data_IF_124280907692
#
_entry.id   IF_124280907692
#
_cell.length_a   1.000
_cell.length_b   1.000
_cell.length_c   1.000
_cell.angle_alpha   90.00
_cell.angle_beta   90.00
_cell.angle_gamma   90.00
#
_symmetry.space_group_name_H-M   'P 1'
#
loop_
_entity.id
_entity.type
_entity.pdbx_description
1 polymer ?
#
# COMPACT_ATOMS: atom_id res chain seq x y z
N UNK A 1 -10.75 7.46 3.19
CA UNK A 1 -9.26 7.09 2.98
C UNK A 1 -8.43 5.38 4.10
N UNK A 2 -7.85 4.72 3.32
CA UNK A 2 -7.35 3.46 3.88
C UNK A 2 -5.64 3.80 3.31
N UNK A 3 -5.12 3.56 4.34
CA UNK A 3 -3.53 3.75 3.94
C UNK A 3 -2.74 1.99 4.35
N UNK A 4 -2.13 1.66 2.71
CA UNK A 4 -1.21 0.41 3.78
C UNK A 4 0.08 1.30 3.46
N UNK A 5 0.96 0.86 4.83
CA UNK A 5 1.67 1.16 5.19
C UNK A 5 2.83 0.34 4.81
N UNK A 6 3.63 0.43 3.61
CA UNK A 6 5.10 -0.34 3.38
C UNK A 6 6.15 0.06 3.99
N UNK A 7 7.09 -0.80 4.36
CA UNK A 7 8.28 -0.51 4.84
C UNK A 7 9.24 0.20 3.50
N UNK A 8 9.78 1.50 3.70
CA UNK A 8 10.37 2.52 3.33
C UNK A 8 9.87 3.72 3.04
N UNK A 9 10.08 4.74 2.47
CA UNK A 9 10.11 5.79 2.00
C UNK A 9 8.39 6.21 1.06
N UNK A 10 7.53 5.85 1.44
CA UNK A 10 6.25 5.43 0.23
C UNK A 10 4.99 4.70 0.95
N UNK A 11 3.77 5.33 0.70
CA UNK A 11 2.95 4.39 0.90
C UNK A 11 1.45 4.20 -0.09
N UNK A 12 0.36 3.10 0.03
CA UNK A 12 -0.87 3.61 -0.74
C UNK A 12 -1.58 3.97 -0.38
N UNK A 13 -2.36 5.04 -0.61
CA UNK A 13 -3.78 5.22 0.03
C UNK A 13 -5.12 5.19 -1.32
N UNK A 14 -6.14 4.45 -0.43
CA UNK A 14 -7.65 4.20 -1.41
C UNK A 14 -8.29 5.60 -0.25
N UNK A 15 -8.19 6.44 -1.45
CA UNK A 15 -9.45 7.13 -1.16
C UNK A 15 -10.83 7.22 -2.25
N UNK A 16 -11.81 7.34 -1.90
CA UNK A 16 -13.23 7.50 -2.00
C UNK A 16 -13.87 8.93 -3.02
N UNK A 17 -12.93 9.51 -2.70
CA UNK A 17 -12.72 10.69 -3.87
C UNK A 17 -11.66 10.99 -5.15
N UNK A 18 -10.62 10.22 -4.61
CA UNK A 18 -9.55 10.29 -5.56
C UNK A 18 -9.35 9.03 -6.28
N UNK A 19 -9.96 7.96 -5.66
CA UNK A 19 -9.39 6.69 -6.17
C UNK A 19 -7.95 6.37 -5.68
N UNK A 20 -7.35 5.03 -6.54
CA UNK A 20 -6.16 4.98 -5.50
C UNK A 20 -4.84 5.58 -5.82
N UNK A 21 -4.04 5.70 -5.00
CA UNK A 21 -2.35 6.56 -5.64
C UNK A 21 -1.32 6.17 -4.38
N UNK A 22 -0.36 6.07 -4.73
CA UNK A 22 0.75 5.92 -4.40
C UNK A 22 1.36 7.44 -3.88
N UNK A 23 1.82 7.44 -2.86
CA UNK A 23 2.50 8.91 -2.09
C UNK A 23 3.91 8.53 -1.31
N UNK A 24 5.04 9.71 -1.34
CA UNK A 24 5.53 9.62 -0.39
C UNK A 24 5.23 9.76 0.82
N UNK A 25 5.71 9.28 1.98
CA UNK A 25 5.08 9.32 3.61
C UNK A 25 5.57 11.07 3.88
N UNK A 26 6.99 11.56 3.09
CA UNK A 26 6.99 13.22 3.55
C UNK A 26 6.05 13.95 3.18
N UNK A 27 5.47 13.54 1.38
CA UNK A 27 3.82 14.69 1.03
C UNK A 27 2.74 13.84 1.55
N UNK A 28 2.41 12.94 1.75
CA UNK A 28 1.29 12.38 2.05
C UNK A 28 1.26 13.38 4.14
N UNK A 29 2.57 13.17 4.60
CA UNK A 29 2.23 13.77 6.55
C UNK A 29 2.16 15.22 5.87
N UNK A 30 2.69 15.49 4.91
CA UNK A 30 2.87 17.51 5.02
C UNK A 30 1.48 18.10 4.53
N UNK A 31 0.79 16.78 3.94
CA UNK A 31 -0.77 17.06 4.02
C UNK A 31 -1.74 16.54 5.41
N UNK A 32 -1.36 15.52 5.53
CA UNK A 32 -2.48 15.16 7.04
C UNK A 32 -1.89 15.69 8.09
N UNK A 33 -0.74 16.07 8.35
CA UNK A 33 -0.74 16.84 9.35
C UNK A 33 0.03 18.28 9.56
N UNK A 34 -0.87 18.85 8.26
CA UNK A 34 -0.16 20.60 7.51
C UNK A 34 -0.35 21.48 8.54
N UNK A 35 -0.95 21.62 9.71
CA UNK A 35 -1.22 22.49 10.59
C UNK A 35 -0.37 21.79 12.12
N UNK A 36 0.30 20.64 12.30
CA UNK A 36 1.29 20.66 13.40
C UNK A 36 0.21 20.31 14.61
N UNK A 37 -1.45 19.50 14.02
CA UNK A 37 -1.99 19.45 15.08
C UNK A 37 -2.52 17.54 15.46
N UNK A 38 -1.78 17.29 14.36
CA UNK A 38 -1.40 15.73 14.48
C UNK A 38 -2.56 15.37 13.28
N UNK A 39 -2.76 13.80 13.12
CA UNK A 39 -4.36 13.43 12.39
C UNK A 39 -4.36 12.17 13.15
N UNK A 40 -5.92 11.64 12.90
CA UNK A 40 -6.99 10.76 13.74
C UNK A 40 -6.44 9.43 12.28
N UNK A 41 -6.15 8.31 13.16
CA UNK A 41 -5.77 7.15 12.33
C UNK A 41 -6.40 6.07 13.52
N UNK A 42 -7.68 5.41 12.57
CA UNK A 42 -8.35 3.88 13.23
C UNK A 42 -7.38 2.32 12.56
N UNK A 43 -6.73 2.21 14.21
CA UNK A 43 -5.94 1.01 13.78
C UNK A 43 -7.03 -0.56 14.04
N UNK A 44 -7.15 -1.04 12.80
CA UNK A 44 -8.14 -2.18 12.56
C UNK A 44 -7.38 -3.96 12.98
N UNK A 45 -7.38 -4.13 13.96
CA UNK A 45 -6.84 -5.19 14.57
C UNK A 45 -7.78 -6.55 14.82
N UNK A 46 -7.25 -7.63 13.98
CA UNK A 46 -8.17 -8.63 14.11
C UNK A 46 -8.12 -9.07 15.64
N UNK A 47 -9.38 -9.80 16.10
CA UNK A 47 -9.40 -10.45 17.35
C UNK A 47 -8.90 -11.61 17.83
N UNK A 48 -8.62 -12.08 16.67
CA UNK A 48 -8.50 -13.85 16.59
C UNK A 48 -6.99 -13.65 15.75
N UNK A 49 -6.80 -14.80 15.96
CA UNK A 49 -5.56 -14.99 14.50
C UNK A 49 -5.93 -15.04 13.35
N UNK A 50 -5.60 -14.39 12.45
CA UNK A 50 -5.92 -14.37 11.50
C UNK A 50 -5.49 -15.69 10.41
N UNK A 51 -6.85 -16.61 9.69
CA UNK A 51 -5.91 -18.19 9.09
C UNK A 51 -5.79 -17.17 8.27
N UNK A 52 -4.39 -18.01 8.01
CA UNK A 52 -2.60 -18.19 7.10
C UNK A 52 -3.62 -18.51 6.32
N UNK A 53 -3.96 -17.68 4.96
CA UNK A 53 -4.68 -18.13 4.04
C UNK A 53 -2.95 -18.95 2.44
N UNK A 54 -2.86 -20.28 2.75
CA UNK A 54 -2.21 -20.49 1.88
C UNK A 54 -2.48 -20.24 0.59
N UNK A 55 -1.55 -19.83 0.30
CA UNK A 55 -1.53 -19.68 -1.91
C UNK A 55 -1.04 -20.60 -2.71
N UNK A 56 -2.30 -21.04 -2.94
CA UNK A 56 -1.83 -22.58 -3.65
C UNK A 56 -1.09 -21.92 -4.74
N UNK A 57 0.15 -21.40 -4.98
CA UNK A 57 0.90 -20.76 -6.16
C UNK A 57 1.52 -21.94 -6.53
N UNK A 58 1.72 -21.98 -8.34
CA UNK A 58 2.31 -23.28 -9.00
C UNK A 58 3.92 -22.73 -8.63
N UNK A 59 4.65 -24.04 -7.88
CA UNK A 59 5.83 -24.18 -7.63
C UNK A 59 6.66 -23.30 -9.14
N UNK A 60 6.15 -23.84 -10.08
CA UNK A 60 7.00 -22.86 -11.36
C UNK A 60 5.78 -21.37 -11.68
N UNK A 61 6.65 -20.09 -11.49
CA UNK A 61 6.16 -19.07 -11.88
C UNK A 61 6.62 -19.09 -13.45
N UNK A 62 5.49 -19.82 -14.43
CA UNK A 62 6.31 -19.26 -15.40
C UNK A 62 5.89 -17.44 -16.12
N UNK A 63 7.36 -16.89 -15.88
CA UNK A 63 7.28 -15.81 -16.18
C UNK A 63 8.56 -16.16 -17.45
N UNK A 64 7.68 -14.84 -18.42
CA UNK A 64 8.41 -14.81 -19.65
C UNK A 64 9.19 -13.61 -19.91
N UNK A 65 9.80 -13.51 -19.60
CA UNK A 65 10.85 -11.88 -19.84
C UNK A 65 10.97 -11.56 -21.58
N UNK A 66 9.96 -10.69 -21.56
CA UNK A 66 9.69 -10.13 -23.22
C UNK A 66 10.95 -8.70 -23.04
N UNK A 67 12.47 -9.09 -23.48
CA UNK A 67 13.03 -7.82 -23.54
C UNK A 67 12.47 -6.82 -24.83
N UNK A 68 12.00 -5.31 -24.55
CA UNK A 68 12.25 -4.87 -25.64
C UNK A 68 12.81 -4.64 -26.60
N UNK A 69 12.49 -5.03 -27.74
CA UNK A 69 13.37 -5.10 -29.03
C UNK A 69 12.88 -3.16 -29.64
N UNK A 70 13.64 -2.99 -29.59
CA UNK A 70 13.77 -1.50 -30.25
C UNK A 70 14.05 -2.03 -31.69
N UNK A 71 12.59 -1.73 -32.46
CA UNK A 71 12.84 -2.10 -34.10
C UNK A 71 13.11 -0.46 -34.67
#
# INVERSE_FOLDING_TARGET
MVIINYKGGYLQVFDPSYGEYISSKREFFSIWDRYNKGGYALIVAPKKELKKFKLNIPKHLFFEIKPFGIN
#
